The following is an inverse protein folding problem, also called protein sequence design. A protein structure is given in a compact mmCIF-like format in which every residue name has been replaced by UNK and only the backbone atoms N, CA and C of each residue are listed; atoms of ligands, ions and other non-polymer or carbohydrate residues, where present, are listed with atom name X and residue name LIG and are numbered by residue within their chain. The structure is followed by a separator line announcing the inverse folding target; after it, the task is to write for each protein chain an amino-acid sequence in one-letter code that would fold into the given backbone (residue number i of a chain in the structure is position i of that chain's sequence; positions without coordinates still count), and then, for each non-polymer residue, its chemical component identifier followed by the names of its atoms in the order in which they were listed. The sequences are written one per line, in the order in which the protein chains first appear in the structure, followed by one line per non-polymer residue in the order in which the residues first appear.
data_IF_035234014822
#
_entry.id   IF_035234014822
#
_cell.length_a   1.000
_cell.length_b   1.000
_cell.length_c   1.000
_cell.angle_alpha   90.00
_cell.angle_beta   90.00
_cell.angle_gamma   90.00
#
_symmetry.space_group_name_H-M   'P 1'
#
loop_
_entity.id
_entity.type
_entity.pdbx_description
1 polymer ?
#
# COMPACT_ATOMS: atom_id res chain seq x y z
N UNK A 1 11.86 -56.21 -47.05
CA UNK A 1 11.19 -55.90 -46.15
C UNK A 1 12.18 -56.06 -44.62
N UNK A 2 13.51 -55.41 -44.76
CA UNK A 2 13.98 -55.40 -43.65
C UNK A 2 14.41 -53.84 -43.27
N UNK A 3 14.47 -53.32 -43.45
CA UNK A 3 14.92 -51.77 -43.29
C UNK A 3 14.13 -50.59 -43.15
N UNK A 4 12.68 -50.81 -43.12
CA UNK A 4 11.77 -50.09 -42.23
C UNK A 4 11.65 -49.77 -40.84
N UNK A 5 11.95 -51.21 -39.83
CA UNK A 5 12.05 -51.30 -38.52
C UNK A 5 13.05 -50.47 -37.76
N UNK A 6 13.49 -49.67 -38.37
CA UNK A 6 14.96 -49.27 -36.91
C UNK A 6 14.01 -47.82 -37.27
N UNK A 7 13.64 -47.10 -37.69
CA UNK A 7 13.60 -45.41 -38.13
C UNK A 7 11.90 -45.52 -36.89
N UNK A 8 11.83 -46.23 -36.54
CA UNK A 8 10.75 -45.93 -35.50
C UNK A 8 11.24 -46.05 -34.06
N UNK A 9 12.11 -46.67 -33.83
CA UNK A 9 12.48 -46.75 -32.24
C UNK A 9 13.46 -45.79 -31.54
N UNK A 10 13.80 -44.71 -32.73
CA UNK A 10 14.53 -43.32 -32.01
C UNK A 10 13.66 -42.13 -32.15
N UNK A 11 12.47 -42.15 -32.58
CA UNK A 11 11.36 -41.41 -32.52
C UNK A 11 10.48 -41.30 -31.54
N UNK A 12 10.32 -42.68 -30.42
CA UNK A 12 9.45 -42.49 -29.09
C UNK A 12 10.50 -41.91 -28.14
N UNK A 13 11.77 -42.11 -28.46
CA UNK A 13 12.57 -41.67 -26.94
C UNK A 13 13.21 -40.38 -26.93
N UNK A 14 12.57 -39.48 -27.84
CA UNK A 14 12.89 -38.34 -27.94
C UNK A 14 11.47 -36.93 -26.97
N UNK A 15 10.60 -37.85 -26.48
CA UNK A 15 9.10 -37.42 -26.13
C UNK A 15 8.97 -37.26 -24.38
N UNK A 16 10.01 -37.65 -23.69
CA UNK A 16 9.89 -37.54 -22.45
C UNK A 16 10.80 -36.86 -21.72
N UNK A 17 11.30 -35.36 -22.89
CA UNK A 17 12.01 -34.14 -21.87
C UNK A 17 10.92 -33.40 -21.35
N UNK A 18 9.94 -33.92 -20.52
CA UNK A 18 9.29 -33.22 -19.22
C UNK A 18 10.40 -32.07 -18.72
N UNK A 19 10.68 -31.05 -19.37
CA UNK A 19 11.26 -29.89 -18.70
C UNK A 19 10.26 -29.42 -17.25
N UNK A 20 10.99 -30.56 -16.32
CA UNK A 20 10.72 -30.27 -14.85
C UNK A 20 11.15 -29.11 -14.44
N UNK A 21 10.81 -28.23 -14.55
CA UNK A 21 11.32 -26.76 -14.14
C UNK A 21 10.42 -26.94 -12.62
N UNK A 22 11.29 -27.82 -11.29
CA UNK A 22 11.43 -27.38 -10.11
C UNK A 22 11.26 -25.66 -10.21
N UNK A 23 9.82 -25.29 -9.63
CA UNK A 23 9.95 -23.72 -9.25
C UNK A 23 10.57 -23.53 -7.62
N UNK A 24 11.73 -23.46 -7.87
CA UNK A 24 12.42 -23.38 -6.51
C UNK A 24 11.52 -22.80 -5.56
N UNK A 25 10.83 -23.48 -4.82
CA UNK A 25 9.93 -22.57 -3.78
C UNK A 25 11.19 -21.55 -3.23
N UNK A 26 10.88 -20.50 -3.47
CA UNK A 26 11.56 -19.13 -2.39
C UNK A 26 11.33 -19.47 -1.21
N UNK A 27 12.66 -19.42 -0.81
CA UNK A 27 12.81 -19.60 0.63
C UNK A 27 11.90 -18.46 0.94
N UNK A 28 10.75 -18.80 1.41
CA UNK A 28 9.96 -17.76 2.42
C UNK A 28 11.33 -17.09 3.68
N UNK A 29 11.30 -15.33 3.77
CA UNK A 29 12.03 -15.18 4.39
C UNK A 29 11.75 -15.41 6.07
N UNK A 30 12.57 -16.36 6.87
CA UNK A 30 12.35 -16.96 8.17
C UNK A 30 11.70 -15.46 9.12
N UNK A 31 10.46 -16.50 9.60
CA UNK A 31 8.59 -15.55 9.99
C UNK A 31 9.55 -15.21 11.26
N UNK A 32 9.43 -13.88 11.31
CA UNK A 32 10.14 -13.09 12.85
C UNK A 32 9.31 -13.29 13.90
N UNK A 33 9.65 -13.38 14.99
CA UNK A 33 8.83 -13.90 16.25
C UNK A 33 8.04 -12.50 16.33
N UNK A 34 6.49 -12.96 16.74
CA UNK A 34 5.84 -11.65 17.22
C UNK A 34 6.22 -11.10 18.24
N UNK A 35 6.74 -10.53 18.70
CA UNK A 35 6.83 -9.71 20.25
C UNK A 35 5.91 -9.33 21.01
N UNK A 36 4.81 -9.22 20.11
CA UNK A 36 3.56 -8.83 20.89
C UNK A 36 2.45 -10.26 20.53
N UNK A 37 1.74 -9.83 21.55
CA UNK A 37 0.24 -10.71 21.42
C UNK A 37 -0.43 -10.49 20.89
N UNK A 38 -0.72 -8.98 20.35
CA UNK A 38 -2.07 -8.65 19.77
C UNK A 38 -1.66 -6.98 19.51
N UNK A 39 -1.99 -5.74 18.71
CA UNK A 39 -1.77 -4.72 18.74
C UNK A 39 -1.46 -3.95 20.14
N UNK A 40 -2.93 -4.21 21.02
CA UNK A 40 -2.33 -3.35 22.20
C UNK A 40 -1.72 -3.51 23.06
N UNK A 41 -1.00 -5.28 23.13
CA UNK A 41 -0.11 -5.45 23.81
C UNK A 41 1.88 -4.99 23.19
N UNK A 42 1.27 -4.65 21.73
CA UNK A 42 2.62 -3.59 20.89
C UNK A 42 2.56 -2.47 21.48
N UNK A 43 3.96 -2.04 21.57
CA UNK A 43 4.37 -0.49 22.22
C UNK A 43 4.75 0.26 20.48
N UNK A 44 4.48 1.65 20.85
CA UNK A 44 4.59 2.72 19.48
C UNK A 44 6.08 2.15 19.14
N UNK A 45 7.09 1.98 19.83
CA UNK A 45 8.33 2.10 18.54
C UNK A 45 8.37 0.25 18.26
N UNK A 46 7.49 -0.14 18.23
CA UNK A 46 7.25 -1.23 17.39
C UNK A 46 8.18 -2.42 18.42
N UNK A 47 8.51 -3.56 17.51
CA UNK A 47 9.53 -5.11 17.58
C UNK A 47 10.64 -4.90 17.49
N UNK A 48 11.32 -3.72 17.65
CA UNK A 48 12.63 -2.97 17.98
C UNK A 48 14.13 -3.81 18.32
N UNK A 49 13.58 -5.12 18.98
CA UNK A 49 14.52 -6.21 19.59
C UNK A 49 15.98 -5.98 18.64
N UNK A 50 15.31 -6.35 17.38
CA UNK A 50 16.49 -7.02 16.71
C UNK A 50 17.15 -5.98 15.51
N UNK A 51 16.98 -4.64 16.21
CA UNK A 51 17.43 -2.86 15.54
C UNK A 51 17.36 -3.21 13.99
N UNK A 52 16.57 -4.07 13.24
CA UNK A 52 15.98 -4.21 11.91
C UNK A 52 15.24 -2.63 11.20
N UNK A 53 14.17 -2.34 12.24
CA UNK A 53 13.11 -1.25 12.14
C UNK A 53 14.10 -0.42 12.75
N UNK A 54 13.93 1.17 12.34
CA UNK A 54 13.83 2.30 12.81
C UNK A 54 12.45 2.60 14.03
N UNK A 55 12.69 2.32 15.01
CA UNK A 55 11.77 2.87 16.42
C UNK A 55 11.29 3.73 16.17
N UNK A 56 11.76 5.18 15.52
CA UNK A 56 11.39 6.49 15.55
C UNK A 56 9.97 6.59 14.33
N UNK A 57 10.17 5.95 13.10
CA UNK A 57 9.75 5.58 11.96
C UNK A 57 8.35 4.82 12.95
N UNK A 58 8.49 4.02 13.60
CA UNK A 58 7.51 3.03 14.08
C UNK A 58 6.56 3.94 14.91
N UNK A 59 7.31 4.38 15.77
CA UNK A 59 6.65 5.82 16.67
C UNK A 59 5.29 6.62 15.93
N UNK A 60 6.13 7.12 14.86
CA UNK A 60 5.32 7.91 13.90
C UNK A 60 4.05 6.94 12.87
N UNK A 61 4.35 5.72 12.79
CA UNK A 61 3.23 4.84 12.49
C UNK A 61 1.80 4.60 13.40
N UNK A 62 2.69 4.43 14.48
CA UNK A 62 1.66 3.70 15.50
C UNK A 62 1.24 4.63 16.30
N UNK A 63 1.20 5.98 15.82
CA UNK A 63 0.18 7.22 16.24
C UNK A 63 -1.12 7.14 16.03
N UNK A 64 -2.07 7.54 17.17
CA UNK A 64 -3.61 7.62 16.88
C UNK A 64 -4.35 8.76 16.43
N UNK A 65 -3.59 9.96 16.55
CA UNK A 65 -3.73 11.33 16.01
C UNK A 65 -3.16 12.13 16.37
N UNK A 66 -3.17 13.71 16.09
CA UNK A 66 -2.39 14.29 15.75
C UNK A 66 -2.75 15.87 15.65
N UNK A 67 -2.88 16.62 16.16
CA UNK A 67 -3.15 17.71 16.47
C UNK A 67 -2.96 19.59 15.82
N UNK A 68 -1.64 18.68 14.72
CA UNK A 68 -1.77 19.66 14.13
C UNK A 68 -2.58 20.46 12.78
N UNK A 69 -2.28 21.21 12.46
CA UNK A 69 -3.22 22.15 11.86
C UNK A 69 -3.39 21.06 9.99
N UNK A 70 -4.38 21.03 9.71
CA UNK A 70 -4.58 20.30 8.80
C UNK A 70 -4.08 21.25 7.49
N UNK A 71 -3.64 20.99 6.47
CA UNK A 71 -3.16 21.52 5.29
C UNK A 71 -3.65 20.54 4.27
N UNK A 72 -4.09 21.58 2.51
CA UNK A 72 -4.70 20.65 2.01
C UNK A 72 -3.47 20.58 0.76
N UNK A 73 -2.94 19.74 0.45
CA UNK A 73 -2.40 19.65 -0.52
C UNK A 73 -2.76 18.29 -2.04
N UNK A 74 -2.08 18.56 -3.14
CA UNK A 74 -2.45 18.19 -3.94
C UNK A 74 -2.05 16.77 -4.06
N UNK A 75 -1.69 15.80 -4.48
CA UNK A 75 -1.05 14.44 -5.15
C UNK A 75 0.13 14.58 -5.46
N UNK A 76 -0.32 15.37 -6.97
CA UNK A 76 1.03 15.70 -7.72
C UNK A 76 2.26 16.88 -6.80
N UNK A 77 2.03 17.24 -5.72
CA UNK A 77 2.75 17.74 -4.57
C UNK A 77 3.67 16.91 -3.82
N UNK A 78 2.89 15.95 -3.61
CA UNK A 78 3.78 14.62 -3.00
C UNK A 78 4.01 13.77 -3.69
N UNK A 79 3.90 13.65 -4.73
CA UNK A 79 4.26 12.80 -6.01
C UNK A 79 6.02 13.34 -6.76
N UNK A 80 5.88 14.80 -6.12
CA UNK A 80 7.64 15.55 -6.42
C UNK A 80 7.86 15.82 -5.29
N UNK A 81 8.07 15.38 -3.70
CA UNK A 81 8.85 15.48 -2.73
C UNK A 81 9.96 14.34 -3.01
N UNK A 82 10.94 15.72 -2.38
CA UNK A 82 12.73 15.19 -2.47
C UNK A 82 13.14 14.32 -1.49
N UNK A 83 13.37 13.25 -1.94
CA UNK A 83 14.47 12.28 -0.32
C UNK A 83 15.27 13.28 0.12
N UNK A 84 15.50 12.64 1.50
CA UNK A 84 16.71 13.38 2.31
C UNK A 84 18.30 13.15 1.34
N UNK A 85 19.01 13.82 1.78
CA UNK A 85 20.41 13.69 1.20
C UNK A 85 21.61 13.37 2.46
N UNK A 86 21.01 13.55 3.73
CA UNK A 86 21.51 13.29 4.68
C UNK A 86 21.22 12.29 5.79
N UNK A 87 20.27 11.73 5.94
CA UNK A 87 19.38 11.09 6.29
C UNK A 87 20.09 9.70 6.46
N UNK A 88 20.41 9.17 7.55
CA UNK A 88 20.51 7.43 8.04
C UNK A 88 19.65 6.66 8.48
N UNK A 89 19.78 5.40 7.90
CA UNK A 89 19.11 4.39 8.44
C UNK A 89 18.90 4.74 10.27
N UNK A 90 17.93 4.59 10.91
CA UNK A 90 17.69 5.25 12.32
C UNK A 90 18.16 6.57 12.21
N UNK A 91 18.82 7.41 12.15
CA UNK A 91 18.89 8.45 12.35
C UNK A 91 18.30 9.29 12.85
N UNK A 92 19.03 10.99 12.86
CA UNK A 92 18.06 12.05 13.06
C UNK A 92 17.21 12.19 12.11
N UNK A 93 15.77 12.31 12.59
CA UNK A 93 14.45 12.78 11.53
C UNK A 93 14.46 14.37 11.26
N UNK A 94 15.47 14.86 11.89
CA UNK A 94 15.11 16.50 11.93
C UNK A 94 15.32 16.95 10.29
N UNK A 95 15.96 16.27 9.64
CA UNK A 95 16.03 16.77 8.06
C UNK A 95 14.66 16.36 7.48
N UNK A 96 14.10 14.96 7.25
CA UNK A 96 12.79 14.76 7.40
C UNK A 96 11.75 15.85 7.44
N UNK A 97 11.85 15.99 9.14
CA UNK A 97 10.88 17.04 9.54
C UNK A 97 11.27 18.53 8.91
N UNK A 98 12.06 18.74 8.62
CA UNK A 98 12.50 20.05 7.60
C UNK A 98 11.82 19.83 5.99
N UNK A 99 11.68 18.18 5.70
CA UNK A 99 11.12 18.44 4.63
C UNK A 99 9.69 18.22 4.67
N UNK A 100 8.80 18.18 6.10
CA UNK A 100 7.29 18.40 6.17
C UNK A 100 7.16 16.40 6.85
N UNK A 101 7.41 15.81 7.54
CA UNK A 101 7.81 15.05 8.09
C UNK A 101 6.66 15.57 9.38
N UNK A 102 5.65 14.87 9.50
CA UNK A 102 4.74 14.94 10.68
C UNK A 102 4.06 16.15 10.51
N UNK A 103 3.73 16.80 9.13
CA UNK A 103 2.72 17.58 8.96
C UNK A 103 1.37 17.49 8.47
N UNK A 104 0.38 17.64 9.21
CA UNK A 104 -1.05 17.32 8.97
C UNK A 104 -1.09 17.62 6.98
N UNK A 105 -1.66 16.34 6.75
CA UNK A 105 -1.86 17.12 5.49
C UNK A 105 -3.16 16.50 4.57
N UNK A 106 -4.31 16.58 4.35
CA UNK A 106 -5.59 16.75 3.40
C UNK A 106 -4.68 16.37 1.89
N UNK A 107 -5.15 15.27 1.70
CA UNK A 107 -5.10 14.98 -0.23
C UNK A 107 -5.98 14.31 -0.72
N UNK A 108 -6.52 14.64 -1.84
CA UNK A 108 -7.48 14.36 -2.80
C UNK A 108 -6.85 13.49 -3.91
N UNK A 109 -7.60 11.74 -3.90
CA UNK A 109 -6.99 11.19 -5.20
C UNK A 109 -8.16 10.18 -5.32
N UNK A 110 -7.81 9.10 -6.54
CA UNK A 110 -8.28 7.85 -6.80
C UNK A 110 -7.32 7.24 -5.84
N UNK A 111 -8.09 5.83 -5.15
CA UNK A 111 -8.12 5.03 -4.55
C UNK A 111 -8.29 3.36 -5.51
N UNK A 112 -7.27 2.67 -5.96
CA UNK A 112 -7.09 1.66 -6.63
C UNK A 112 -7.26 0.25 -6.14
N UNK A 113 -6.88 0.29 -5.09
CA UNK A 113 -7.03 -1.19 -4.06
C UNK A 113 -6.48 -0.23 -2.48
N UNK A 114 -7.76 -0.86 -1.82
CA UNK A 114 -6.63 -1.63 -0.33
C UNK A 114 -5.97 -2.97 -0.16
N UNK A 115 -5.02 -2.94 0.09
CA UNK A 115 -4.01 -4.28 0.62
C UNK A 115 -3.92 -4.56 1.81
N UNK A 116 -4.48 -6.29 2.11
CA UNK A 116 -3.72 -6.56 3.11
C UNK A 116 -2.47 -6.93 3.21
N UNK A 117 -1.56 -6.40 4.32
CA UNK A 117 -0.37 -6.66 4.63
C UNK A 117 0.40 -7.98 5.32
N UNK A 118 -0.44 -8.72 5.01
CA UNK A 118 -0.13 -10.04 5.77
C UNK A 118 1.08 -10.48 5.75
N UNK A 119 2.29 -10.16 5.70
CA UNK A 119 3.88 -10.34 5.38
C UNK A 119 4.22 -10.49 6.88
N UNK A 120 3.57 -9.41 7.76
CA UNK A 120 3.79 -9.08 8.90
C UNK A 120 4.05 -7.30 9.47
N UNK A 121 3.71 -6.52 8.53
CA UNK A 121 3.34 -4.88 8.60
C UNK A 121 2.23 -4.90 9.62
N UNK A 122 2.84 -4.30 10.93
CA UNK A 122 1.91 -4.31 11.61
C UNK A 122 2.48 -3.09 12.30
N UNK A 123 2.74 -2.30 11.96
CA UNK A 123 3.75 -0.99 12.49
C UNK A 123 4.84 -1.64 13.42
N UNK A 124 5.40 -2.74 12.67
CA UNK A 124 6.49 -3.49 13.38
C UNK A 124 6.36 -4.33 14.44
N UNK A 125 5.32 -4.48 14.65
CA UNK A 125 5.02 -5.54 15.08
C UNK A 125 4.52 -7.29 15.25
N UNK A 126 5.32 -7.78 13.69
CA UNK A 126 5.15 -9.19 13.23
C UNK A 126 3.76 -9.36 13.36
N UNK A 127 2.72 -8.83 13.45
CA UNK A 127 1.13 -9.47 13.52
C UNK A 127 1.04 -9.90 12.10
N UNK A 128 0.20 -11.18 11.76
CA UNK A 128 -0.08 -11.53 10.16
C UNK A 128 -1.48 -11.47 10.31
N UNK A 129 -2.63 -11.35 11.25
CA UNK A 129 -4.03 -11.12 11.01
C UNK A 129 -4.74 -10.25 10.29
N UNK A 130 -5.60 -9.77 9.48
CA UNK A 130 -6.56 -9.13 8.74
C UNK A 130 -6.12 -7.79 9.81
N UNK A 131 -7.16 -8.40 11.33
CA UNK A 131 -7.30 -7.24 11.74
C UNK A 131 -5.99 -6.53 12.73
N UNK A 132 -5.04 -6.99 12.54
CA UNK A 132 -3.69 -6.82 13.04
C UNK A 132 -2.49 -5.96 11.97
N UNK A 133 -2.79 -6.22 10.55
CA UNK A 133 -1.85 -5.57 9.76
C UNK A 133 -2.35 -4.23 9.19
N UNK A 134 -1.06 -3.81 8.53
CA UNK A 134 -1.59 -2.61 8.19
C UNK A 134 -2.85 -2.72 6.81
N UNK A 135 -2.97 -1.73 6.07
CA UNK A 135 -3.69 -1.35 4.73
C UNK A 135 -3.02 -0.54 3.99
N UNK A 136 -2.63 -1.48 3.12
CA UNK A 136 -1.95 -0.59 2.11
C UNK A 136 -3.13 0.01 1.25
N UNK A 137 -3.17 1.29 0.82
CA UNK A 137 -4.03 2.06 -0.27
C UNK A 137 -3.62 2.97 -1.04
N UNK A 138 -4.00 2.27 -2.15
CA UNK A 138 -2.81 2.87 -3.32
C UNK A 138 -3.37 3.57 -3.92
N UNK A 139 -3.01 4.84 -3.92
CA UNK A 139 -4.07 5.99 -4.32
C UNK A 139 -3.02 6.88 -5.77
N UNK A 140 -3.73 6.98 -6.33
CA UNK A 140 -3.52 8.00 -8.00
C UNK A 140 -3.91 9.04 -8.10
N UNK A 141 -3.24 9.92 -9.31
CA UNK A 141 -4.14 11.06 -9.27
C UNK A 141 -5.35 10.99 -10.73
N UNK A 142 -5.92 11.48 -10.74
CA UNK A 142 -7.01 11.49 -12.54
C UNK A 142 -6.44 11.20 -13.41
N UNK A 143 -4.96 12.11 -13.74
CA UNK A 143 -4.57 12.19 -14.93
C UNK A 143 -3.98 10.29 -14.84
N UNK A 144 -3.60 9.68 -14.13
CA UNK A 144 -3.11 8.67 -14.11
C UNK A 144 -4.07 7.28 -14.38
N UNK A 145 -5.32 7.77 -14.05
CA UNK A 145 -6.75 7.09 -14.06
C UNK A 145 -7.01 7.20 -15.86
N UNK A 146 -7.08 8.63 -16.20
CA UNK A 146 -7.27 8.67 -17.50
C UNK A 146 -6.27 8.39 -18.80
N UNK A 147 -4.52 8.45 -18.11
CA UNK A 147 -3.89 7.43 -19.02
C UNK A 147 -3.63 6.37 -19.02
N UNK A 148 -4.72 5.57 -18.16
CA UNK A 148 -4.61 3.96 -18.77
C UNK A 148 -5.82 3.85 -18.17
N UNK A 149 -6.90 4.03 -19.14
CA UNK A 149 -8.21 3.70 -18.85
C UNK A 149 -8.54 1.88 -18.89
N UNK A 150 -9.29 1.94 -18.25
CA UNK A 150 -9.67 0.61 -18.02
C UNK A 150 -11.14 0.18 -19.02
N UNK A 151 -10.74 -0.96 -19.74
CA UNK A 151 -11.81 -1.09 -20.58
C UNK A 151 -13.27 -1.64 -20.13
N UNK A 152 -14.00 -1.63 -20.63
CA UNK A 152 -15.40 -2.06 -20.77
C UNK A 152 -15.54 -3.52 -20.81
N UNK A 153 -16.07 -4.38 -19.33
CA UNK A 153 -15.56 -5.64 -19.59
C UNK A 153 -14.10 -6.53 -19.83
N UNK A 154 -13.79 -5.48 -19.36
CA UNK A 154 -11.53 -6.31 -19.29
C UNK A 154 -11.70 -7.23 -18.37
N UNK A 155 -11.24 -8.34 -19.34
CA UNK A 155 -10.80 -9.83 -18.97
C UNK A 155 -9.55 -9.73 -17.67
N UNK A 156 -9.14 -10.29 -16.69
CA UNK A 156 -8.31 -10.25 -15.42
C UNK A 156 -6.79 -10.26 -16.27
N UNK A 157 -6.44 -10.23 -16.97
CA UNK A 157 -5.20 -10.25 -17.84
C UNK A 157 -4.74 -8.80 -18.07
N UNK A 158 -6.00 -8.10 -18.43
CA UNK A 158 -6.09 -6.43 -18.52
C UNK A 158 -5.85 -5.59 -17.52
N UNK A 159 -7.36 -5.82 -16.45
CA UNK A 159 -7.69 -5.90 -15.10
C UNK A 159 -5.46 -5.62 -14.56
N UNK A 160 -5.00 -6.58 -14.41
CA UNK A 160 -4.05 -6.83 -13.76
C UNK A 160 -2.52 -5.96 -14.89
N UNK A 161 -2.59 -5.89 -15.71
CA UNK A 161 -1.77 -4.88 -16.41
C UNK A 161 -2.23 -3.80 -16.34
N UNK A 162 -2.66 -2.89 -16.38
CA UNK A 162 -3.70 -1.75 -16.06
C UNK A 162 -3.28 -1.42 -14.62
N UNK A 163 -3.76 -2.11 -13.86
CA UNK A 163 -3.37 -1.81 -12.03
C UNK A 163 -2.15 -1.35 -12.02
N UNK A 164 -1.29 -2.44 -12.63
CA UNK A 164 0.07 -2.50 -12.00
C UNK A 164 0.79 -0.95 -13.21
N UNK A 165 0.18 -0.71 -14.54
CA UNK A 165 0.85 0.83 -14.96
C UNK A 165 0.55 2.05 -14.17
N UNK A 166 -0.85 1.74 -13.46
CA UNK A 166 -1.43 3.00 -12.61
C UNK A 166 -0.42 3.10 -11.06
N UNK A 167 -0.63 2.01 -10.45
CA UNK A 167 0.34 1.93 -9.33
C UNK A 167 1.71 2.28 -9.43
N UNK A 168 2.18 1.95 -10.61
CA UNK A 168 3.82 2.16 -10.72
C UNK A 168 3.38 4.19 -11.04
N UNK A 169 2.79 4.47 -10.46
CA UNK A 169 2.07 6.30 -10.63
C UNK A 169 1.63 6.51 -9.49
N UNK A 170 1.47 5.48 -8.43
CA UNK A 170 0.42 6.04 -7.59
C UNK A 170 2.00 6.52 -6.11
N UNK A 171 1.29 7.07 -4.66
CA UNK A 171 1.62 6.91 -3.52
C UNK A 171 0.94 6.40 -2.48
N UNK A 172 1.47 5.65 -1.92
CA UNK A 172 1.00 4.96 -0.56
C UNK A 172 0.62 5.52 0.17
N UNK A 173 -0.64 5.00 1.13
CA UNK A 173 -1.46 5.73 2.31
C UNK A 173 -1.85 4.68 2.76
N UNK A 174 -1.61 4.31 4.17
CA UNK A 174 -1.61 3.19 4.98
C UNK A 174 -2.59 4.33 6.30
N UNK A 175 -3.52 2.95 6.76
CA UNK A 175 -4.65 3.23 8.03
C UNK A 175 -3.69 1.89 8.70
N UNK A 176 -3.52 2.07 9.89
CA UNK A 176 -2.71 1.12 11.06
C UNK A 176 -3.47 0.44 12.00
N UNK A 177 -3.54 -0.68 12.41
CA UNK A 177 -4.21 -1.54 13.23
C UNK A 177 -4.16 -0.62 14.61
N UNK A 178 -3.38 0.51 15.09
CA UNK A 178 -3.58 1.42 15.77
C UNK A 178 -4.36 2.17 15.87
N UNK A 179 -4.49 2.80 14.42
CA UNK A 179 -5.47 3.67 14.48
C UNK A 179 -7.20 3.03 14.00
N UNK A 180 -7.33 1.87 13.61
CA UNK A 180 -8.28 0.94 13.76
C UNK A 180 -8.97 0.43 14.89
N UNK A 181 -8.68 0.86 15.87
CA UNK A 181 -8.95 0.78 17.75
C UNK A 181 -10.24 1.53 17.48
N UNK A 182 -10.28 2.99 16.59
CA UNK A 182 -11.16 3.67 17.01
C UNK A 182 -11.63 4.32 15.54
N UNK A 183 -10.94 3.76 14.66
CA UNK A 183 -11.77 3.42 13.25
C UNK A 183 -11.93 1.97 12.90
N UNK A 184 -13.23 1.50 13.49
CA UNK A 184 -13.57 -0.02 12.79
C UNK A 184 -13.78 -0.32 11.36
N UNK A 185 -14.17 1.05 10.57
CA UNK A 185 -14.64 0.48 9.59
C UNK A 185 -13.14 0.78 8.82
N UNK A 186 -12.14 1.13 9.31
CA UNK A 186 -10.94 1.45 8.31
C UNK A 186 -10.12 -0.01 7.76
N UNK A 187 -11.65 -0.86 6.95
CA UNK A 187 -11.11 -2.46 6.47
C UNK A 187 -11.18 -2.61 5.26
N UNK A 188 -9.90 -3.59 4.95
CA UNK A 188 -10.26 -3.80 3.43
C UNK A 188 -11.34 -4.45 3.23
N UNK A 189 -12.30 -5.21 3.94
CA UNK A 189 -13.68 -5.55 3.58
C UNK A 189 -14.85 -4.22 3.54
N UNK A 190 -14.25 -2.89 4.18
CA UNK A 190 -15.25 -2.08 3.74
C UNK A 190 -14.92 -1.26 2.64
N UNK A 191 -13.88 -1.08 2.14
CA UNK A 191 -13.04 -0.10 1.35
C UNK A 191 -12.96 -0.82 0.27
N UNK A 192 -12.52 -2.11 -0.31
CA UNK A 192 -12.62 -2.59 -1.41
C UNK A 192 -13.07 -2.82 -2.42
N UNK A 193 -15.15 -3.01 -1.79
CA UNK A 193 -15.99 -3.32 -2.16
C UNK A 193 -16.73 -1.79 -2.42
N UNK A 194 -16.10 -0.30 -2.01
CA UNK A 194 -16.57 0.83 -2.62
C UNK A 194 -15.86 0.95 -3.84
N UNK A 195 -14.25 0.58 -3.94
CA UNK A 195 -13.37 1.29 -5.04
C UNK A 195 -14.49 0.04 -5.88
N UNK A 196 -14.86 -1.21 -6.19
CA UNK A 196 -15.22 -2.30 -7.19
C UNK A 196 -16.56 -1.41 -7.65
N UNK A 197 -17.66 -1.12 -6.84
CA UNK A 197 -18.59 -0.10 -7.74
C UNK A 197 -18.20 0.72 -8.11
N UNK A 198 -17.13 1.65 -8.40
CA UNK A 198 -16.74 2.56 -9.35
C UNK A 198 -16.73 2.27 -10.63
N UNK A 199 -16.99 3.13 -11.64
CA UNK A 199 -16.36 3.17 -12.75
C UNK A 199 -14.88 3.32 -12.90
N UNK A 200 -14.13 2.36 -13.96
CA UNK A 200 -12.62 2.28 -13.85
C UNK A 200 -11.63 2.04 -12.46
N UNK A 201 -12.82 1.20 -11.49
CA UNK A 201 -11.90 0.60 -10.27
C UNK A 201 -10.86 1.49 -9.49
N UNK A 202 -11.33 2.83 -9.66
CA UNK A 202 -11.03 3.93 -9.01
C UNK A 202 -11.87 4.75 -8.02
N UNK A 203 -11.77 4.86 -6.83
CA UNK A 203 -12.62 5.33 -6.02
C UNK A 203 -12.57 6.80 -5.76
N UNK A 204 -12.64 8.05 -5.88
CA UNK A 204 -12.79 9.69 -5.22
C UNK A 204 -12.19 9.64 -3.88
N UNK A 205 -11.23 9.50 -3.63
CA UNK A 205 -11.00 9.73 -1.83
C UNK A 205 -10.55 11.16 -1.47
N UNK A 206 -10.77 11.70 -0.09
CA UNK A 206 -10.21 12.52 0.42
C UNK A 206 -9.49 11.80 1.67
N UNK A 207 -8.39 11.70 1.84
CA UNK A 207 -7.11 11.45 2.88
C UNK A 207 -6.74 12.52 3.93
N UNK A 208 -7.02 12.23 5.13
CA UNK A 208 -5.80 12.84 6.22
C UNK A 208 -4.75 12.09 6.90
N UNK A 209 -3.75 12.76 7.15
CA UNK A 209 -2.75 11.94 8.58
C UNK A 209 -1.60 12.62 8.28
N UNK A 210 -0.48 12.36 8.76
CA UNK A 210 0.69 12.96 8.70
C UNK A 210 1.35 12.43 7.66
N UNK A 211 1.87 13.37 6.79
CA UNK A 211 2.88 13.28 6.02
C UNK A 211 4.00 12.74 6.35
N UNK A 212 4.68 10.94 6.14
CA UNK A 212 5.72 10.73 6.49
C UNK A 212 6.98 9.77 5.31
N UNK A 213 7.83 9.99 5.84
CA UNK A 213 9.13 9.52 5.25
C UNK A 213 9.28 8.41 5.35
N UNK A 214 8.82 6.82 4.90
CA UNK A 214 9.17 5.31 5.00
C UNK A 214 10.67 5.26 4.50
N UNK A 215 11.34 5.61 5.99
CA UNK A 215 13.03 5.09 5.47
C UNK A 215 13.26 3.76 5.01
N UNK A 216 12.35 2.80 5.84
CA UNK A 216 12.79 1.58 6.07
C UNK A 216 12.36 1.29 3.91
N UNK A 217 11.40 1.52 3.70
CA UNK A 217 11.28 0.84 2.02
C UNK A 217 12.92 1.50 1.44
N UNK A 218 12.84 3.09 1.33
CA UNK A 218 14.39 3.87 0.95
C UNK A 218 15.43 2.94 1.09
N UNK A 219 15.80 2.69 1.93
CA UNK A 219 17.43 1.70 2.18
C UNK A 219 17.13 -0.07 1.95
N UNK A 220 15.86 -0.70 2.11
CA UNK A 220 16.03 -2.05 2.35
C UNK A 220 14.73 -2.50 0.80
N UNK A 221 14.09 -1.91 0.14
CA UNK A 221 13.55 -2.24 -0.56
C UNK A 221 12.71 -1.34 -1.92
N UNK A 222 12.69 -2.40 -2.93
CA UNK A 222 12.63 -1.13 -4.29
C UNK A 222 10.99 -1.03 -4.07
N UNK A 223 10.55 0.27 -4.16
CA UNK A 223 9.16 0.01 -4.29
C UNK A 223 8.32 -0.01 -5.65
N UNK A 224 7.21 -0.50 -5.38
CA UNK A 224 6.33 0.03 -7.12
C UNK A 224 5.56 1.19 -7.52
N UNK A 225 6.01 2.22 -6.26
CA UNK A 225 5.16 3.60 -6.05
C UNK A 225 6.51 4.88 -6.50
N UNK A 226 5.74 5.86 -6.43
CA UNK A 226 6.77 6.91 -7.26
C UNK A 226 7.66 7.66 -6.24
N UNK A 227 7.37 7.03 -5.22
CA UNK A 227 8.48 7.81 -3.69
C UNK A 227 8.26 7.18 -2.67
N UNK A 228 8.71 7.46 -1.29
CA UNK A 228 9.07 6.65 -0.17
C UNK A 228 8.10 7.76 0.65
N UNK A 229 7.77 8.81 0.53
CA UNK A 229 6.51 9.76 1.31
C UNK A 229 5.45 9.10 1.08
N UNK A 230 4.18 9.00 2.27
CA UNK A 230 3.03 8.70 2.40
C UNK A 230 2.22 9.07 3.07
N UNK A 231 0.80 9.46 3.30
CA UNK A 231 0.00 9.78 4.47
C UNK A 231 0.38 8.73 5.14
N UNK A 232 0.94 7.96 6.42
CA UNK A 232 0.47 7.15 7.56
C UNK A 232 0.65 7.64 8.90
N UNK A 233 0.29 7.77 9.27
CA UNK A 233 -1.10 6.50 9.54
C UNK A 233 -2.16 7.96 8.85
N UNK A 234 -3.48 6.90 8.55
CA UNK A 234 -4.55 8.04 7.98
C UNK A 234 -4.95 7.97 9.25
N UNK A 235 -5.79 9.20 9.40
CA UNK A 235 -6.63 9.60 10.51
C UNK A 235 -8.51 9.61 10.15
N UNK A 236 -8.40 10.41 8.64
CA UNK A 236 -9.57 10.28 8.07
C UNK A 236 -9.52 10.00 6.74
N UNK A 237 -10.68 9.14 6.63
CA UNK A 237 -10.76 8.61 4.90
C UNK A 237 -12.02 8.92 4.56
N UNK A 238 -12.65 10.02 3.85
CA UNK A 238 -13.64 10.46 3.23
C UNK A 238 -13.78 10.01 1.43
N UNK A 239 -15.11 9.61 1.27
CA UNK A 239 -14.54 9.17 -0.38
C UNK A 239 -16.09 9.91 -1.22
N UNK A 240 -15.64 9.80 -2.48
CA UNK A 240 -17.16 10.76 -3.12
C UNK A 240 -18.32 9.45 -3.01
N UNK A 241 -19.18 9.64 -2.89
CA UNK A 241 -20.51 8.65 -3.10
C UNK A 241 -20.93 8.90 -4.68
N UNK A 242 -21.37 7.51 -5.37
CA UNK A 242 -21.84 7.59 -6.72
C UNK A 242 -23.08 8.84 -6.79
N UNK A 243 -22.57 8.74 -7.68
CA UNK A 243 -23.70 10.69 -8.76
C UNK A 243 -23.84 11.89 -7.58
N UNK A 244 -22.85 11.73 -6.87
CA UNK A 244 -22.28 13.37 -5.92
C UNK A 244 -20.85 13.63 -6.90
N UNK A 245 -20.89 15.13 -6.69
CA UNK A 245 -19.82 15.83 -7.07
C UNK A 245 -19.12 16.14 -6.22
N UNK A 246 -17.62 15.72 -6.12
CA UNK A 246 -16.92 16.21 -4.71
C UNK A 246 -15.74 17.21 -5.13
N UNK A 247 -15.20 18.26 -4.45
CA UNK A 247 -14.32 18.74 -4.60
C UNK A 247 -12.93 18.80 -3.88
N UNK A 248 -11.91 18.82 -3.86
CA UNK A 248 -10.62 18.82 -3.43
C UNK A 248 -10.77 19.90 -1.99
N UNK A 249 -11.75 21.05 -2.91
CA UNK A 249 -11.42 22.38 -1.83
C UNK A 249 -12.66 22.91 -1.17
N UNK A 250 -13.57 21.70 -0.84
CA UNK A 250 -15.15 22.10 -0.62
C UNK A 250 -15.32 20.86 0.80
N UNK A 251 -16.20 20.90 1.68
CA UNK A 251 -16.39 19.59 2.08
C UNK A 251 -17.78 19.30 1.74
N UNK A 252 -18.35 19.46 0.94
CA UNK A 252 -19.76 19.25 -0.06
C UNK A 252 -19.62 17.86 -0.48
N UNK A 253 -20.32 17.31 -0.04
CA UNK A 253 -20.68 15.58 -0.94
C UNK A 253 -19.83 14.44 -0.03
N UNK A 254 -19.01 14.92 0.28
CA UNK A 254 -17.79 14.07 0.90
C UNK A 254 -18.67 13.42 2.22
N UNK A 255 -18.46 11.80 2.25
CA UNK A 255 -18.52 11.06 3.07
C UNK A 255 -17.20 10.30 3.63
N UNK A 256 -17.93 9.87 5.34
CA UNK A 256 -16.76 9.43 6.11
C UNK A 256 -16.48 8.27 5.49
N UNK A 257 -15.66 7.15 5.52
CA UNK A 257 -15.70 5.89 5.55
C UNK A 257 -15.93 5.21 6.38
N UNK A 258 -16.67 5.20 7.65
CA UNK A 258 -17.39 5.16 8.69
C UNK A 258 -18.65 4.77 8.69
N UNK A 259 -19.16 6.28 7.81
CA UNK A 259 -20.41 5.63 7.76
C UNK A 259 -20.77 4.94 6.41
N UNK A 260 -19.98 4.36 5.78
CA UNK A 260 -20.02 3.96 4.23
C UNK A 260 -20.90 2.45 4.96
N UNK A 261 -21.80 1.85 3.70
CA UNK A 261 -23.09 0.40 4.36
C UNK A 261 -22.32 -0.47 3.92
#
# INVERSE_FOLDING_TARGET
MKRFLIVLLTILALLIAADAKTKAKKKSAPLQPTCAANIHACADEGCSSDNHHDPKLNKLKNAKSNSQPVTDRSLTWMKTRHNPTHYTLGGSRSELTSLGEGDQVRVTGYLLAAKLELGGESCNCYLRTEEETDNHLVLVTKATVDKFPLPPHANTTTLKSVFRKREAESVTVEDTPRVRLDHPNFTNGKIQPLINKTAQGALMVRVTGPLMFDSEHFFEHKLNRVNNWEVHPVFHLEYCPKGKTCTANSDANWQDIEDAP
#
